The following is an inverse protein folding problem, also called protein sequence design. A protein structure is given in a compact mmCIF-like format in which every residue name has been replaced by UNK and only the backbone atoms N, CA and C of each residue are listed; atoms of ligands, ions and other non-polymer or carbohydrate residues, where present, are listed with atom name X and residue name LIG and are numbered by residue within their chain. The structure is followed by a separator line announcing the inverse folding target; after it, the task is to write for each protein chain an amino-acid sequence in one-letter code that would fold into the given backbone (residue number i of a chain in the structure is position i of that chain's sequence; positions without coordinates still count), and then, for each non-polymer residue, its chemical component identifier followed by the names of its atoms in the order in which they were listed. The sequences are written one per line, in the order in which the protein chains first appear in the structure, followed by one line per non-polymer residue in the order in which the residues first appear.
data_IF_344931098766
#
_entry.id   IF_344931098766
#
_cell.length_a   1.000
_cell.length_b   1.000
_cell.length_c   1.000
_cell.angle_alpha   90.00
_cell.angle_beta   90.00
_cell.angle_gamma   90.00
#
_symmetry.space_group_name_H-M   'P 1'
#
loop_
_entity.id
_entity.type
_entity.pdbx_description
1 polymer ?
#
# COMPACT_ATOMS: atom_id res chain seq x y z
N UNK A 1 -14.31 -10.85 5.70
CA UNK A 1 -14.46 -9.56 5.52
C UNK A 1 -15.62 -9.45 4.44
N UNK A 2 -16.58 -8.44 4.09
CA UNK A 2 -16.99 -8.29 3.32
C UNK A 2 -16.64 -7.64 1.92
N UNK A 3 -16.15 -7.69 1.00
CA UNK A 3 -16.26 -6.84 -0.53
C UNK A 3 -15.99 -5.66 -0.55
N UNK A 4 -17.03 -4.84 0.42
CA UNK A 4 -17.47 -3.38 -0.11
C UNK A 4 -16.21 -2.51 0.87
N UNK A 5 -16.36 -3.36 2.93
CA UNK A 5 -15.59 -2.98 3.38
C UNK A 5 -13.71 -3.48 2.91
N UNK A 6 -13.74 -4.19 2.39
CA UNK A 6 -11.71 -4.27 2.02
C UNK A 6 -11.75 -3.38 0.69
N UNK A 7 -12.74 -3.01 -0.34
CA UNK A 7 -12.60 -1.72 -1.21
C UNK A 7 -12.39 -0.50 -0.26
N UNK A 8 -12.72 -0.52 0.51
CA UNK A 8 -13.13 0.86 1.30
C UNK A 8 -11.79 0.95 1.96
N UNK A 9 -11.35 -0.48 2.56
CA UNK A 9 -9.57 -0.44 3.45
C UNK A 9 -8.64 0.10 2.57
N UNK A 10 -8.56 -0.73 1.52
CA UNK A 10 -7.89 -0.75 0.14
C UNK A 10 -7.35 1.24 -0.11
N UNK A 11 -8.57 1.16 -0.39
CA UNK A 11 -8.17 2.38 -0.68
C UNK A 11 -8.06 3.85 0.56
N UNK A 12 -8.06 2.94 1.31
CA UNK A 12 -7.99 3.91 2.76
C UNK A 12 -5.87 4.28 2.84
N UNK A 13 -5.61 3.02 2.90
CA UNK A 13 -4.27 2.37 2.83
C UNK A 13 -3.45 3.20 1.68
N UNK A 14 -3.88 3.11 0.66
CA UNK A 14 -3.54 3.67 -0.50
C UNK A 14 -3.01 5.10 -0.13
N UNK A 15 -4.34 6.03 0.32
CA UNK A 15 -4.54 7.51 0.09
C UNK A 15 -3.07 7.82 1.25
N UNK A 16 -3.01 6.88 2.71
CA UNK A 16 -2.24 6.94 3.86
C UNK A 16 -0.52 6.60 2.99
N UNK A 17 -0.71 5.95 2.12
CA UNK A 17 0.81 5.54 1.48
C UNK A 17 1.23 7.17 0.64
N UNK A 18 -0.02 7.14 -0.18
CA UNK A 18 0.50 8.42 -1.21
C UNK A 18 0.30 9.69 -0.02
N UNK A 19 -0.07 10.26 0.81
CA UNK A 19 -0.30 10.95 1.56
C UNK A 19 0.30 11.27 3.34
N UNK A 20 1.07 12.35 3.49
CA UNK A 20 1.01 12.43 5.01
C UNK A 20 -0.54 12.62 5.76
N UNK A 21 -0.51 12.12 6.76
CA UNK A 21 -1.71 12.17 7.52
C UNK A 21 -1.57 13.66 8.78
N UNK A 22 -2.88 14.04 8.55
CA UNK A 22 -3.06 15.93 8.96
C UNK A 22 -4.34 15.48 9.96
N UNK A 23 -4.78 14.63 9.83
CA UNK A 23 -6.41 14.25 10.73
C UNK A 23 -6.75 13.04 10.96
N UNK A 24 -7.63 13.10 11.80
CA UNK A 24 -8.16 11.84 11.98
C UNK A 24 -8.95 10.83 11.07
N UNK A 25 -9.41 12.38 10.18
CA UNK A 25 -10.51 11.62 9.14
C UNK A 25 -9.41 11.26 7.89
N UNK A 26 -8.33 11.88 8.07
CA UNK A 26 -7.36 10.16 7.25
C UNK A 26 -7.16 9.14 7.51
N UNK A 27 -7.47 8.77 8.03
CA UNK A 27 -7.59 7.51 9.41
C UNK A 27 -8.82 6.23 9.03
N UNK A 28 -10.04 7.18 8.36
CA UNK A 28 -11.05 6.75 8.89
C UNK A 28 -11.11 5.72 7.02
N UNK A 29 -12.19 4.58 7.72
CA UNK A 29 -11.71 2.72 7.52
C UNK A 29 -10.52 2.13 7.73
N UNK A 30 -10.03 2.35 8.30
CA UNK A 30 -8.88 2.11 8.86
C UNK A 30 -9.02 1.57 9.98
N UNK A 31 -8.02 0.75 10.84
CA UNK A 31 -8.00 0.11 12.53
C UNK A 31 -7.12 0.49 13.08
N UNK A 32 -6.16 1.70 12.82
CA UNK A 32 -5.07 2.37 13.22
C UNK A 32 -6.01 2.96 14.61
N UNK A 33 -4.84 3.36 16.16
CA UNK A 33 -5.18 4.22 17.08
C UNK A 33 -4.28 5.73 16.80
N UNK A 34 -5.36 6.11 16.17
CA UNK A 34 -4.79 7.94 15.65
C UNK A 34 -4.28 8.39 17.29
N UNK A 35 -3.98 8.21 18.37
CA UNK A 35 -4.24 9.03 19.03
C UNK A 35 -2.40 9.86 19.07
N UNK A 36 -1.99 9.11 18.59
CA UNK A 36 -0.36 9.86 18.19
C UNK A 36 -0.24 11.32 17.46
N UNK A 37 -1.43 11.19 17.21
CA UNK A 37 -1.89 12.59 16.18
C UNK A 37 -2.08 13.80 16.74
N UNK A 38 -2.37 13.46 18.29
CA UNK A 38 -2.28 14.93 18.80
C UNK A 38 -1.34 15.41 19.63
N UNK A 39 -0.29 14.44 19.44
CA UNK A 39 0.77 14.93 20.06
C UNK A 39 2.11 15.67 19.09
N UNK A 40 1.84 14.78 18.48
CA UNK A 40 2.73 15.47 16.66
C UNK A 40 2.31 16.64 15.71
N UNK A 41 3.19 17.00 15.23
CA UNK A 41 2.50 18.37 14.49
C UNK A 41 2.65 18.17 13.06
N UNK A 42 1.55 18.65 12.34
CA UNK A 42 1.26 17.84 11.02
C UNK A 42 3.20 18.23 10.27
N UNK A 43 3.64 19.41 10.53
CA UNK A 43 4.96 19.49 9.77
C UNK A 43 5.93 17.96 9.91
N UNK A 44 6.15 17.62 11.27
CA UNK A 44 6.71 16.05 11.64
C UNK A 44 5.96 15.35 11.24
N UNK A 45 5.04 14.88 11.43
CA UNK A 45 4.55 13.87 10.39
C UNK A 45 4.33 13.93 9.13
N UNK A 46 4.59 14.90 8.47
CA UNK A 46 4.94 15.15 6.75
C UNK A 46 6.37 14.60 6.93
N UNK A 47 7.55 15.04 7.43
CA UNK A 47 9.08 14.83 7.81
C UNK A 47 9.08 13.18 7.65
N UNK A 48 8.23 12.98 8.72
CA UNK A 48 7.99 11.16 8.94
C UNK A 48 7.77 10.35 8.16
N UNK A 49 6.70 10.64 7.08
CA UNK A 49 6.12 10.04 5.93
C UNK A 49 7.31 10.16 4.65
N UNK A 50 7.88 11.11 4.33
CA UNK A 50 8.55 11.60 3.43
C UNK A 50 9.77 10.85 4.01
N UNK A 51 10.88 10.50 5.08
CA UNK A 51 11.51 9.92 5.56
C UNK A 51 11.09 8.52 5.25
N UNK A 52 9.88 8.25 5.66
CA UNK A 52 9.69 6.58 5.39
C UNK A 52 9.27 5.86 3.88
N UNK A 53 8.09 6.84 3.43
CA UNK A 53 8.21 5.93 2.39
C UNK A 53 8.77 6.66 0.85
N UNK A 54 9.64 7.54 1.00
CA UNK A 54 10.32 8.52 -0.06
C UNK A 54 11.90 8.21 -0.13
N UNK A 55 12.54 8.51 1.37
CA UNK A 55 14.24 8.53 1.63
C UNK A 55 14.33 6.87 1.90
N UNK A 56 13.48 5.91 2.73
CA UNK A 56 14.22 5.19 3.65
C UNK A 56 13.72 3.55 3.04
N UNK A 57 12.12 3.81 2.21
CA UNK A 57 11.97 2.74 1.28
C UNK A 57 11.29 3.37 0.23
N UNK A 58 11.03 2.99 -0.76
CA UNK A 58 9.99 3.39 -1.68
C UNK A 58 9.05 1.48 -1.84
N UNK A 59 8.01 1.90 -1.73
CA UNK A 59 7.02 0.86 -1.65
C UNK A 59 7.08 0.27 -2.80
N UNK A 60 7.67 -0.51 -3.61
CA UNK A 60 7.41 -0.76 -5.11
C UNK A 60 7.91 -2.35 -4.73
N UNK A 61 6.94 -3.07 -5.50
CA UNK A 61 7.33 -4.92 -5.60
C UNK A 61 8.94 -4.82 -6.12
N UNK A 62 9.46 -4.29 -7.12
CA UNK A 62 10.51 -4.39 -8.07
C UNK A 62 12.24 -3.91 -6.79
N UNK A 63 11.72 -3.37 -6.03
CA UNK A 63 12.99 -3.10 -4.78
C UNK A 63 12.76 -4.28 -3.75
N UNK A 64 12.05 -4.90 -3.78
CA UNK A 64 12.01 -5.83 -2.87
C UNK A 64 12.27 -7.32 -3.64
N UNK A 65 11.74 -7.89 -4.81
CA UNK A 65 12.10 -8.97 -5.29
C UNK A 65 13.16 -8.83 -6.37
N UNK A 66 13.31 -8.29 -7.16
CA UNK A 66 14.28 -8.20 -7.77
C UNK A 66 15.80 -8.15 -7.68
N UNK A 67 16.84 -8.80 -8.50
CA UNK A 67 17.98 -8.20 -7.83
C UNK A 67 18.96 -7.27 -7.99
N UNK A 68 18.53 -6.18 -8.74
CA UNK A 68 18.93 -5.13 -9.44
C UNK A 68 18.62 -4.18 -8.66
N UNK A 69 17.05 -4.34 -7.55
CA UNK A 69 16.14 -3.15 -6.76
C UNK A 69 16.59 -1.94 -7.64
N UNK A 70 15.93 -2.00 -8.87
CA UNK A 70 15.38 -1.31 -9.81
C UNK A 70 13.47 -0.71 -9.81
N UNK A 71 13.37 0.28 -9.77
CA UNK A 71 11.75 0.38 -10.54
C UNK A 71 11.85 0.46 -11.48
N UNK A 72 10.43 0.20 -11.91
CA UNK A 72 10.11 -0.42 -13.34
C UNK A 72 10.03 -1.17 -14.20
N UNK A 73 11.14 -2.30 -13.07
CA UNK A 73 11.77 -3.48 -13.77
C UNK A 73 10.78 -4.37 -14.15
N UNK A 74 11.11 -5.92 -14.62
CA UNK A 74 10.24 -6.55 -15.19
C UNK A 74 9.02 -7.13 -14.06
N UNK A 75 8.93 -7.04 -12.79
CA UNK A 75 8.05 -7.51 -11.69
C UNK A 75 6.90 -6.61 -11.96
N UNK A 76 7.14 -4.74 -12.31
CA UNK A 76 6.23 -3.74 -12.52
C UNK A 76 5.87 -4.01 -13.56
N UNK A 77 6.32 -4.41 -14.75
CA UNK A 77 5.86 -5.01 -15.99
C UNK A 77 4.68 -5.71 -16.01
N UNK A 78 5.02 -6.84 -15.34
CA UNK A 78 3.83 -8.21 -15.11
C UNK A 78 2.76 -7.32 -14.76
N UNK A 79 3.06 -6.69 -12.92
CA UNK A 79 2.30 -5.98 -12.35
C UNK A 79 1.33 -5.11 -13.65
N UNK A 80 1.69 -4.16 -14.02
CA UNK A 80 1.01 -3.48 -14.85
C UNK A 80 0.37 -4.07 -16.20
N UNK A 81 1.00 -5.78 -16.68
CA UNK A 81 0.38 -6.22 -17.22
C UNK A 81 -1.30 -7.06 -17.18
N UNK A 82 -1.30 -7.16 -15.43
CA UNK A 82 -2.29 -7.73 -14.78
C UNK A 82 -3.42 -6.64 -14.75
N UNK A 83 -3.03 -5.76 -14.46
CA UNK A 83 -4.20 -4.65 -14.70
C UNK A 83 -4.58 -4.05 -15.42
N UNK A 84 -4.11 -3.99 -16.57
CA UNK A 84 -4.64 -3.47 -18.18
C UNK A 84 -5.84 -4.95 -18.20
N UNK A 85 -5.04 -5.69 -18.14
CA UNK A 85 -6.28 -6.84 -18.57
C UNK A 85 -7.49 -7.06 -17.70
N UNK A 86 -7.67 -6.63 -16.63
CA UNK A 86 -8.72 -6.09 -16.23
C UNK A 86 -9.39 -4.78 -16.27
N UNK A 87 -8.96 -4.22 -17.01
CA UNK A 87 -9.43 -2.72 -17.39
C UNK A 87 -8.74 -1.88 -16.28
N UNK A 88 -8.15 -1.81 -14.97
CA UNK A 88 -7.60 -0.90 -14.40
C UNK A 88 -6.26 -0.09 -15.25
N UNK A 89 -6.34 1.30 -14.88
CA UNK A 89 -5.42 1.76 -15.54
C UNK A 89 -4.31 2.60 -14.17
N UNK A 90 -3.27 2.02 -13.49
CA UNK A 90 -2.33 2.88 -13.06
C UNK A 90 -2.24 3.81 -13.19
N UNK A 91 -1.93 4.98 -11.98
CA UNK A 91 -1.42 6.31 -12.32
C UNK A 91 0.54 5.77 -12.49
N UNK A 92 0.98 5.79 -13.81
CA UNK A 92 2.15 5.40 -13.84
C UNK A 92 3.01 6.86 -14.55
N UNK A 93 2.24 7.62 -13.92
CA UNK A 93 3.32 9.09 -13.99
C UNK A 93 3.42 9.62 -12.27
N UNK A 94 3.21 8.91 -11.63
CA UNK A 94 3.60 9.50 -10.46
C UNK A 94 4.49 8.29 -9.98
N UNK A 95 3.91 6.94 -10.06
CA UNK A 95 5.18 5.98 -9.34
C UNK A 95 5.21 4.82 -10.38
N UNK A 96 6.12 3.60 -10.10
CA UNK A 96 5.63 2.16 -11.18
C UNK A 96 4.18 1.74 -10.94
N UNK A 97 4.05 0.58 -11.75
CA UNK A 97 2.89 -0.18 -11.97
C UNK A 97 2.92 -1.01 -10.70
N UNK A 98 3.41 -1.09 -9.92
CA UNK A 98 3.99 -2.45 -8.90
C UNK A 98 4.32 -1.27 -7.59
N UNK A 99 3.89 0.07 -7.63
CA UNK A 99 3.97 0.87 -6.27
C UNK A 99 2.68 0.37 -5.64
N UNK A 100 3.02 0.66 -4.17
CA UNK A 100 1.63 0.34 -3.14
C UNK A 100 0.56 0.56 -3.74
N UNK A 101 0.30 1.76 -3.71
CA UNK A 101 -0.37 2.75 -4.47
C UNK A 101 -1.58 2.15 -5.46
N UNK A 102 -0.92 1.89 -6.72
CA UNK A 102 -1.43 1.59 -7.55
C UNK A 102 -1.84 0.12 -7.65
N UNK A 103 -1.25 -0.56 -6.28
CA UNK A 103 -1.74 -2.22 -6.35
C UNK A 103 -2.72 -2.47 -5.34
N UNK A 104 -2.86 -1.40 -4.40
CA UNK A 104 -4.19 -1.18 -3.41
C UNK A 104 -5.54 -0.81 -4.07
N UNK A 105 -5.07 0.44 -4.81
CA UNK A 105 -5.91 0.63 -5.95
C UNK A 105 -6.60 -0.34 -6.79
N UNK A 106 -5.81 -1.24 -7.21
CA UNK A 106 -6.29 -2.40 -8.22
C UNK A 106 -6.78 -3.03 -7.56
N UNK A 107 -6.47 -3.47 -6.35
CA UNK A 107 -7.09 -4.75 -5.31
C UNK A 107 -8.71 -4.60 -5.43
N UNK A 108 -8.49 -2.86 -4.28
CA UNK A 108 -9.82 -2.13 -4.41
C UNK A 108 -10.62 -2.25 -5.69
N UNK A 109 -10.40 -2.04 -6.70
CA UNK A 109 -11.27 -2.08 -7.88
C UNK A 109 -11.93 -3.26 -8.29
N UNK A 110 -10.76 -4.44 -8.46
CA UNK A 110 -11.62 -6.10 -8.13
C UNK A 110 -12.07 -6.51 -7.01
N UNK A 111 -12.30 -5.38 -5.78
CA UNK A 111 -13.43 -6.34 -5.01
C UNK A 111 -14.58 -5.22 -5.07
N UNK A 112 -14.86 -4.06 -5.65
CA UNK A 112 -16.16 -3.17 -6.09
C UNK A 112 -16.56 -3.92 -7.30
N UNK A 113 -15.81 -4.77 -7.97
CA UNK A 113 -16.26 -5.52 -9.20
C UNK A 113 -16.51 -6.38 -8.83
N UNK A 114 -16.38 -7.13 -7.51
CA UNK A 114 -16.76 -8.83 -7.25
C UNK A 114 -16.19 -9.71 -8.04
N UNK A 115 -15.22 -9.23 -7.76
CA UNK A 115 -14.39 -10.10 -9.38
C UNK A 115 -12.89 -11.08 -7.88
N UNK A 116 -13.83 -11.81 -7.51
CA UNK A 116 -13.13 -12.67 -5.85
C UNK A 116 -11.71 -13.54 -6.92
N UNK A 117 -11.93 -14.23 -8.43
CA UNK A 117 -11.04 -15.39 -8.27
C UNK A 117 -9.84 -14.48 -8.84
N UNK A 118 -9.87 -13.41 -9.87
CA UNK A 118 -9.19 -12.25 -9.90
C UNK A 118 -8.55 -11.50 -9.01
N UNK A 119 -8.89 -11.15 -8.49
CA UNK A 119 -8.58 -10.78 -7.10
C UNK A 119 -7.59 -11.71 -6.10
N UNK A 120 -8.11 -12.97 -5.46
CA UNK A 120 -6.93 -14.17 -4.93
C UNK A 120 -5.80 -13.95 -5.91
N UNK A 121 -5.97 -14.47 -7.30
CA UNK A 121 -4.82 -14.57 -8.02
C UNK A 121 -4.26 -13.59 -7.89
N UNK A 122 -4.07 -12.30 -8.44
CA UNK A 122 -3.65 -11.43 -7.79
C UNK A 122 -2.69 -10.74 -6.98
N UNK A 123 -3.45 -10.96 -5.57
CA UNK A 123 -3.02 -11.07 -4.78
C UNK A 123 -1.77 -12.21 -3.96
N UNK A 124 -2.02 -13.61 -4.38
CA UNK A 124 -1.00 -14.47 -4.34
C UNK A 124 0.49 -14.42 -5.26
N UNK A 125 0.18 -14.16 -6.48
CA UNK A 125 1.21 -13.51 -7.59
C UNK A 125 1.73 -12.62 -7.72
N UNK A 126 1.34 -11.32 -6.72
CA UNK A 126 1.56 -9.92 -6.99
C UNK A 126 2.03 -9.51 -5.68
N UNK A 127 1.72 -9.83 -4.63
CA UNK A 127 1.40 -9.23 -3.62
C UNK A 127 1.77 -10.16 -2.58
N UNK A 128 1.90 -11.47 -2.07
CA UNK A 128 2.13 -11.77 -0.96
C UNK A 128 3.79 -12.28 -0.84
N UNK A 129 4.41 -12.23 -1.97
CA UNK A 129 5.90 -12.36 -2.22
C UNK A 129 7.05 -11.17 -1.23
N UNK A 130 6.24 -10.23 -1.47
CA UNK A 130 7.29 -9.28 -1.04
C UNK A 130 6.20 -8.17 0.28
N UNK A 131 5.21 -8.84 0.44
CA UNK A 131 4.04 -7.93 1.51
C UNK A 131 4.87 -7.89 2.63
N UNK A 132 5.28 -9.43 3.18
CA UNK A 132 5.90 -9.85 4.90
C UNK A 132 7.15 -8.83 4.87
N UNK A 133 8.37 -8.86 3.88
CA UNK A 133 9.35 -7.61 3.76
C UNK A 133 8.73 -6.44 3.94
N UNK A 134 8.00 -5.74 3.08
CA UNK A 134 7.51 -3.99 3.44
C UNK A 134 6.99 -3.86 5.19
N UNK A 135 6.45 -5.44 5.80
CA UNK A 135 5.99 -5.23 6.62
C UNK A 135 7.26 -5.10 7.73
N UNK A 136 8.00 -5.51 7.46
CA UNK A 136 9.10 -5.89 8.60
C UNK A 136 9.85 -4.53 8.26
N UNK A 137 9.78 -3.57 7.29
CA UNK A 137 10.78 -2.80 6.67
C UNK A 137 9.62 -1.65 7.60
N UNK A 138 8.53 -1.05 7.33
CA UNK A 138 7.56 -0.52 8.38
C UNK A 138 7.76 -0.77 9.61
N UNK A 139 7.74 -1.84 10.49
CA UNK A 139 8.04 -2.15 11.88
C UNK A 139 9.38 -1.60 12.38
N UNK A 140 10.18 -1.58 11.17
CA UNK A 140 11.63 -0.76 11.53
C UNK A 140 11.79 0.59 11.16
N UNK A 141 10.82 1.19 10.96
CA UNK A 141 11.19 2.80 10.81
C UNK A 141 11.28 3.74 12.12
N UNK A 142 10.80 2.83 13.07
CA UNK A 142 11.07 3.62 14.56
C UNK A 142 9.63 4.10 14.65
N UNK A 143 8.51 4.72 13.90
CA UNK A 143 7.58 5.36 13.64
C UNK A 143 6.25 4.41 13.76
N UNK A 144 5.57 5.37 15.03
CA UNK A 144 4.93 4.50 15.63
C UNK A 144 3.58 4.73 14.73
N UNK A 145 2.79 5.51 13.54
CA UNK A 145 2.33 5.21 12.53
C UNK A 145 2.41 4.53 11.23
N UNK A 146 3.53 4.25 11.00
CA UNK A 146 3.87 3.56 10.30
C UNK A 146 4.34 1.86 11.11
N UNK A 147 4.21 1.60 11.87
CA UNK A 147 4.28 0.66 12.58
C UNK A 147 2.67 -0.43 12.92
N UNK A 148 1.79 0.60 12.92
CA UNK A 148 0.29 0.84 12.99
C UNK A 148 0.16 0.21 11.31
N UNK A 149 0.11 0.88 10.45
CA UNK A 149 -0.26 0.85 9.25
C UNK A 149 0.60 -0.78 8.47
N UNK A 150 1.92 -1.35 8.95
CA UNK A 150 2.36 -2.74 8.63
C UNK A 150 1.45 -3.25 9.66
N UNK A 151 0.83 -3.48 10.71
CA UNK A 151 -0.40 -4.29 11.14
C UNK A 151 -1.53 -4.12 10.56
N UNK A 152 -2.20 -3.08 9.57
CA UNK A 152 -3.26 -2.62 9.49
C UNK A 152 -3.16 -3.29 7.79
N UNK A 153 -2.43 -3.58 7.44
CA UNK A 153 -2.17 -4.00 6.62
C UNK A 153 -1.66 -5.49 6.08
N UNK A 154 -1.36 -6.20 7.26
CA UNK A 154 -1.15 -7.73 7.57
C UNK A 154 -3.06 -8.06 7.69
N UNK A 155 -3.53 -7.23 8.68
CA UNK A 155 -4.85 -7.60 8.85
C UNK A 155 -5.44 -7.38 7.34
N UNK A 156 -5.52 -6.46 6.52
CA UNK A 156 -6.18 -6.53 5.46
C UNK A 156 -6.05 -7.52 4.03
N UNK A 157 -4.24 -8.04 4.39
CA UNK A 157 -3.70 -8.66 3.19
C UNK A 157 -3.84 -10.08 3.49
N UNK A 158 -3.26 -10.51 4.65
CA UNK A 158 -2.87 -11.73 5.26
C UNK A 158 -3.75 -12.33 6.23
N UNK A 159 -4.62 -11.64 6.26
CA UNK A 159 -5.63 -12.09 7.41
C UNK A 159 -7.16 -12.41 6.83
#
# INVERSE_FOLDING_TARGET
MELSLLGMRLRALARLIDQPVRTLADLEGLAIDGSFLKQESQDEMAAEHYRVLTHDMVPAASLFLERKAMLGGAVSGRVREAMEHTGFAPDTSSYPADHLVNVLLFLAHLADRQDIETLQRVTRVHVLSWMPLLIDALSQSGAKLFNEMGHEIEQTMLG
#
